data_IF_761631615003
#
_entry.id   IF_761631615003
#
_cell.length_a   1.000
_cell.length_b   1.000
_cell.length_c   1.000
_cell.angle_alpha   90.00
_cell.angle_beta   90.00
_cell.angle_gamma   90.00
#
_symmetry.space_group_name_H-M   'P 1'
#
loop_
_entity.id
_entity.type
_entity.pdbx_description
1 polymer ?
#
# COMPACT_ATOMS: atom_id res chain seq x y z
N UNK A 1 -17.12 8.64 -11.83
CA UNK A 1 -17.04 10.41 -11.76
C UNK A 1 -17.38 10.28 -10.41
N UNK A 2 -16.38 11.31 -9.38
CA UNK A 2 -16.29 11.48 -8.45
C UNK A 2 -16.93 13.20 -7.86
N UNK A 3 -17.87 12.83 -6.78
CA UNK A 3 -18.21 14.58 -6.18
C UNK A 3 -17.52 14.86 -4.97
N UNK A 4 -16.65 15.77 -5.28
CA UNK A 4 -16.98 16.45 -3.28
C UNK A 4 -17.47 16.90 -3.00
N UNK A 5 -17.11 16.97 -1.05
CA UNK A 5 -17.86 17.21 -0.40
C UNK A 5 -18.78 18.60 -0.67
N UNK A 6 -17.95 19.72 -1.58
CA UNK A 6 -18.86 20.70 -1.72
C UNK A 6 -19.65 21.14 -2.31
N UNK A 7 -20.03 19.80 -3.62
CA UNK A 7 -20.65 19.28 -4.75
C UNK A 7 -20.18 19.56 -6.08
N UNK A 8 -18.74 19.76 -6.29
CA UNK A 8 -18.10 19.90 -7.57
C UNK A 8 -17.98 18.75 -8.01
N UNK A 9 -18.30 18.48 -9.44
CA UNK A 9 -17.57 17.26 -10.23
C UNK A 9 -16.29 16.91 -10.67
N UNK A 10 -15.81 15.74 -10.90
CA UNK A 10 -14.88 15.80 -11.66
C UNK A 10 -14.68 16.03 -12.80
N UNK A 11 -13.77 16.60 -13.51
CA UNK A 11 -13.74 16.98 -15.36
C UNK A 11 -13.08 15.13 -15.94
N UNK A 12 -12.51 14.92 -15.28
CA UNK A 12 -11.57 14.07 -15.77
C UNK A 12 -11.32 12.47 -14.79
N UNK A 13 -11.52 11.80 -15.23
CA UNK A 13 -10.69 10.48 -14.50
C UNK A 13 -10.12 9.53 -15.19
N UNK A 14 -8.49 9.15 -14.45
CA UNK A 14 -7.74 8.92 -14.96
C UNK A 14 -7.34 7.17 -14.20
N UNK A 15 -7.08 6.24 -14.68
CA UNK A 15 -6.44 5.14 -13.70
C UNK A 15 -4.99 4.87 -14.21
N UNK A 16 -4.38 4.44 -13.00
CA UNK A 16 -2.94 4.33 -13.26
C UNK A 16 -2.50 3.05 -14.37
N UNK A 17 -3.65 2.07 -14.25
CA UNK A 17 -3.41 0.69 -15.06
C UNK A 17 -5.11 0.33 -15.81
N UNK A 18 -4.16 -0.34 -17.19
CA UNK A 18 -5.52 -0.30 -17.71
C UNK A 18 -6.36 -2.01 -17.77
N UNK A 19 -8.01 -2.01 -17.51
CA UNK A 19 -8.70 -2.81 -16.74
C UNK A 19 -8.09 -4.56 -16.97
N UNK A 20 -7.61 -4.48 -18.22
CA UNK A 20 -6.86 -6.09 -18.66
C UNK A 20 -5.95 -6.77 -17.28
N UNK A 21 -5.72 -5.85 -16.35
CA UNK A 21 -4.51 -5.96 -15.55
C UNK A 21 -5.16 -6.38 -13.88
N UNK A 22 -6.98 -6.31 -14.10
CA UNK A 22 -7.37 -6.02 -12.30
C UNK A 22 -7.26 -7.03 -11.80
N UNK A 23 -6.80 -8.61 -12.65
CA UNK A 23 -6.52 -10.00 -11.68
C UNK A 23 -4.80 -10.01 -11.27
N UNK A 24 -4.11 -9.30 -11.23
CA UNK A 24 -2.82 -9.32 -11.15
C UNK A 24 -2.56 -8.89 -9.61
N UNK A 25 -3.25 -8.89 -8.84
CA UNK A 25 -3.53 -8.59 -7.41
C UNK A 25 -2.76 -7.22 -6.50
N UNK A 26 -2.15 -6.47 -7.84
CA UNK A 26 -1.90 -5.17 -7.70
C UNK A 26 -3.32 -4.08 -7.62
N UNK A 27 -2.82 -3.41 -6.80
CA UNK A 27 -4.09 -2.12 -6.55
C UNK A 27 -4.04 -1.29 -7.37
N UNK A 28 -5.33 -0.29 -8.23
CA UNK A 28 -5.35 0.24 -8.94
C UNK A 28 -5.60 1.93 -8.24
N UNK A 29 -4.56 2.37 -9.02
CA UNK A 29 -5.15 3.83 -8.55
C UNK A 29 -6.19 4.94 -9.39
N UNK A 30 -6.87 5.35 -8.98
CA UNK A 30 -7.60 6.35 -9.48
C UNK A 30 -8.14 7.65 -9.26
N UNK A 31 -7.50 8.31 -10.59
CA UNK A 31 -7.26 10.24 -10.32
C UNK A 31 -8.24 10.64 -10.85
N UNK A 32 -8.74 11.45 -10.12
CA UNK A 32 -10.05 12.41 -10.93
C UNK A 32 -9.24 13.73 -10.59
N UNK A 33 -9.64 14.55 -11.38
CA UNK A 33 -9.50 16.15 -11.74
C UNK A 33 -10.55 16.82 -11.61
N UNK A 34 -9.99 17.98 -10.70
CA UNK A 34 -10.95 19.00 -10.72
C UNK A 34 -10.61 20.49 -11.58
N UNK A 35 -11.67 21.13 -11.31
CA UNK A 35 -11.71 22.50 -11.56
C UNK A 35 -11.16 22.96 -10.92
N UNK A 36 -9.65 24.06 -11.18
CA UNK A 36 -8.98 24.93 -10.32
C UNK A 36 -9.91 26.17 -10.22
N UNK A 37 -10.87 26.65 -11.03
CA UNK A 37 -11.72 27.83 -10.77
C UNK A 37 -12.29 27.77 -10.08
N UNK A 38 -13.08 26.66 -10.00
CA UNK A 38 -14.55 26.48 -9.01
C UNK A 38 -13.91 26.30 -7.91
N UNK A 39 -12.51 25.57 -7.74
CA UNK A 39 -11.43 25.36 -6.48
C UNK A 39 -11.12 26.72 -5.80
N UNK A 40 -10.75 27.69 -6.54
CA UNK A 40 -10.17 28.95 -6.13
C UNK A 40 -11.16 29.73 -5.12
N UNK A 41 -12.86 29.67 -6.04
CA UNK A 41 -13.50 30.23 -4.92
C UNK A 41 -14.25 29.37 -4.41
N UNK A 42 -14.23 28.30 -4.12
CA UNK A 42 -14.96 27.40 -2.89
C UNK A 42 -14.59 28.11 -1.21
N UNK A 43 -15.84 27.84 -0.63
CA UNK A 43 -15.93 27.95 0.87
C UNK A 43 -14.72 26.97 1.49
N UNK A 44 -14.63 26.03 0.94
CA UNK A 44 -14.07 24.87 1.26
C UNK A 44 -12.54 25.06 1.02
N UNK A 45 -12.14 26.26 0.67
CA UNK A 45 -10.66 26.67 -0.04
C UNK A 45 -9.42 25.92 0.89
N UNK A 46 -9.34 26.35 1.98
CA UNK A 46 -8.90 25.97 3.64
C UNK A 46 -8.52 24.75 3.46
N UNK A 47 -6.95 24.44 3.46
CA UNK A 47 -6.56 22.71 3.62
C UNK A 47 -7.09 22.26 2.35
N UNK A 48 -7.81 22.51 1.10
CA UNK A 48 -8.29 21.51 0.02
C UNK A 48 -7.50 22.30 -1.15
N UNK A 49 -7.55 23.19 -1.23
CA UNK A 49 -6.61 23.59 -2.35
C UNK A 49 -5.43 24.60 -1.87
N UNK A 50 -4.21 24.11 -2.65
CA UNK A 50 -3.25 24.80 -2.39
C UNK A 50 -3.13 26.22 -3.44
N UNK A 51 -2.99 27.56 -3.25
CA UNK A 51 -2.95 28.71 -3.59
C UNK A 51 -1.70 28.12 -4.84
N UNK A 52 -1.81 28.45 -5.59
CA UNK A 52 -0.97 28.57 -7.15
C UNK A 52 -0.52 27.33 -7.68
N UNK A 53 -1.34 26.39 -7.18
CA UNK A 53 -1.81 25.13 -7.81
C UNK A 53 -2.32 24.92 -9.38
N UNK A 54 -1.39 24.75 -9.96
CA UNK A 54 -2.20 24.28 -11.27
C UNK A 54 -3.11 23.34 -12.10
N UNK A 55 -3.30 22.27 -10.96
CA UNK A 55 -4.13 21.48 -10.82
C UNK A 55 -4.52 20.76 -9.11
N UNK A 56 -5.83 20.52 -9.85
CA UNK A 56 -6.30 19.73 -8.51
C UNK A 56 -7.01 18.28 -8.66
N UNK A 57 -6.07 17.26 -8.30
CA UNK A 57 -6.73 15.72 -8.45
C UNK A 57 -6.96 15.30 -6.86
N UNK A 58 -7.81 14.28 -6.73
CA UNK A 58 -8.23 13.73 -5.79
C UNK A 58 -7.65 11.60 -6.24
N UNK A 59 -6.73 10.79 -5.65
CA UNK A 59 -6.60 9.80 -6.09
C UNK A 59 -7.28 8.63 -4.97
N UNK A 60 -8.04 7.97 -5.40
CA UNK A 60 -8.00 6.55 -4.57
C UNK A 60 -7.82 5.34 -4.98
N UNK A 61 -7.52 4.41 -4.23
CA UNK A 61 -6.89 3.30 -4.50
C UNK A 61 -7.34 2.50 -4.07
N UNK A 62 -8.26 1.39 -5.04
CA UNK A 62 -8.73 0.21 -5.42
C UNK A 62 -7.94 -0.62 -4.68
N UNK A 63 -8.22 -1.38 -3.89
CA UNK A 63 -7.93 -2.44 -3.02
C UNK A 63 -7.66 -3.93 -3.99
N UNK A 64 -7.22 -5.04 -4.04
CA UNK A 64 -7.63 -5.77 -4.69
C UNK A 64 -8.36 -7.07 -3.81
N UNK A 65 -8.94 -7.95 -4.17
CA UNK A 65 -9.73 -9.13 -3.48
C UNK A 65 -8.62 -9.27 -2.42
N UNK A 66 -7.21 -9.96 -2.65
CA UNK A 66 -6.50 -10.76 -1.88
C UNK A 66 -5.68 -9.81 -1.02
N UNK A 67 -5.90 -8.12 -0.86
CA UNK A 67 -5.94 -7.43 -0.30
C UNK A 67 -6.43 -7.27 0.81
N UNK A 68 -8.20 -8.00 0.74
CA UNK A 68 -8.93 -8.08 1.31
C UNK A 68 -9.18 -8.76 2.64
N UNK A 69 -9.02 -10.52 2.25
CA UNK A 69 -8.34 -11.32 2.30
C UNK A 69 -7.56 -11.21 3.62
N UNK A 70 -6.65 -10.93 3.34
CA UNK A 70 -5.27 -10.42 3.87
C UNK A 70 -5.67 -9.30 5.07
N UNK A 71 -6.32 -8.41 4.87
CA UNK A 71 -6.66 -7.50 6.03
C UNK A 71 -7.80 -8.21 7.00
N UNK A 72 -9.11 -9.45 6.29
CA UNK A 72 -9.92 -9.69 6.81
C UNK A 72 -9.01 -11.26 8.34
N UNK A 73 -8.02 -12.19 7.29
CA UNK A 73 -7.22 -13.02 8.01
C UNK A 73 -6.41 -12.19 9.39
N UNK A 74 -5.57 -11.02 8.98
CA UNK A 74 -5.03 -10.22 9.75
C UNK A 74 -5.89 -9.84 11.18
N UNK A 75 -7.40 -9.42 10.96
CA UNK A 75 -8.12 -9.73 12.01
C UNK A 75 -8.83 -10.59 12.78
N UNK A 76 -8.57 -11.91 12.21
CA UNK A 76 -8.59 -13.49 12.92
C UNK A 76 -8.13 -13.47 14.22
N UNK A 77 -8.71 -14.03 15.55
CA UNK A 77 -8.19 -13.88 16.66
C UNK A 77 -6.62 -15.10 16.48
N UNK A 78 -6.43 -16.25 15.63
CA UNK A 78 -5.83 -16.87 15.52
C UNK A 78 -4.26 -15.87 14.63
N UNK A 79 -4.19 -14.90 13.97
CA UNK A 79 -3.25 -13.96 13.27
C UNK A 79 -2.59 -13.11 14.84
N UNK A 80 -3.31 -12.80 14.91
CA UNK A 80 -3.77 -12.10 16.12
C UNK A 80 -3.05 -13.00 17.48
N UNK A 81 -3.20 -13.89 18.06
CA UNK A 81 -3.07 -14.80 19.17
C UNK A 81 -1.35 -15.16 18.80
N UNK A 82 -0.93 -15.59 17.53
CA UNK A 82 0.42 -15.92 16.51
C UNK A 82 1.27 -14.24 16.93
N UNK A 83 0.81 -13.67 16.38
CA UNK A 83 1.83 -12.70 16.67
C UNK A 83 1.91 -11.89 17.63
N UNK A 84 1.23 -12.28 19.01
CA UNK A 84 1.79 -12.08 20.21
C UNK A 84 2.63 -12.79 20.83
N UNK A 85 2.82 -14.11 19.88
CA UNK A 85 3.98 -15.45 20.20
C UNK A 85 5.06 -14.69 19.46
N UNK A 86 5.18 -13.54 18.55
CA UNK A 86 6.53 -13.80 17.55
C UNK A 86 7.46 -13.23 18.42
N UNK A 87 7.71 -12.25 19.50
CA UNK A 87 8.74 -12.30 20.11
C UNK A 87 9.34 -13.40 20.90
N UNK A 88 8.89 -14.29 21.23
CA UNK A 88 9.73 -15.21 21.84
C UNK A 88 10.84 -16.20 20.70
N UNK A 89 9.94 -16.16 18.85
CA UNK A 89 10.98 -16.90 18.04
C UNK A 89 11.92 -15.61 17.81
N UNK A 90 11.66 -14.07 17.47
CA UNK A 90 13.10 -14.00 17.12
C UNK A 90 13.60 -13.20 18.36
N UNK A 91 13.64 -13.79 19.86
CA UNK A 91 14.61 -13.57 20.80
C UNK A 91 15.30 -14.90 20.61
N UNK A 92 14.96 -16.37 20.44
CA UNK A 92 15.27 -17.16 19.82
C UNK A 92 16.35 -17.65 18.98
N UNK A 93 15.72 -16.55 17.61
CA UNK A 93 16.51 -16.37 16.16
C UNK A 93 18.05 -15.56 16.50
N UNK A 94 17.50 -14.49 17.10
CA UNK A 94 18.56 -13.64 17.72
C UNK A 94 19.80 -14.24 18.29
N UNK A 95 19.51 -15.05 19.35
CA UNK A 95 20.33 -16.19 19.90
C UNK A 95 20.90 -17.09 19.05
N UNK A 96 20.38 -17.70 18.31
CA UNK A 96 21.02 -18.74 17.06
C UNK A 96 21.84 -17.95 15.89
N UNK A 97 21.29 -16.55 15.69
CA UNK A 97 22.62 -15.89 15.28
C UNK A 97 23.77 -15.24 15.78
N UNK A 98 23.71 -15.09 16.60
CA UNK A 98 24.38 -14.10 17.69
C UNK A 98 25.77 -14.92 18.15
N UNK A 99 25.03 -15.59 19.21
CA UNK A 99 25.56 -16.88 19.79
C UNK A 99 25.80 -17.98 19.19
N UNK A 100 25.27 -18.59 18.37
CA UNK A 100 25.51 -19.96 17.45
C UNK A 100 26.39 -19.54 16.10
N UNK A 101 26.22 -17.98 15.69
CA UNK A 101 26.95 -17.94 15.01
C UNK A 101 26.28 -18.30 13.44
N UNK A 102 24.80 -18.90 13.46
CA UNK A 102 24.36 -18.71 12.10
C UNK A 102 23.36 -17.95 11.50
N UNK A 103 24.64 -16.71 11.47
CA UNK A 103 23.98 -15.15 10.60
C UNK A 103 24.85 -15.48 9.55
N UNK A 104 25.85 -16.30 9.30
CA UNK A 104 26.61 -16.63 8.46
C UNK A 104 26.59 -17.91 8.02
N UNK A 105 26.33 -18.31 6.93
CA UNK A 105 26.37 -19.33 6.08
C UNK A 105 27.97 -19.29 5.59
N UNK A 106 28.09 -20.92 6.52
CA UNK A 106 29.49 -21.78 6.04
C UNK A 106 30.44 -21.95 5.02
N UNK A 107 29.02 -22.01 3.94
CA UNK A 107 29.71 -22.29 2.55
C UNK A 107 28.52 -21.73 1.90
N UNK A 108 28.33 -21.13 0.67
CA UNK A 108 27.74 -20.98 -0.24
C UNK A 108 28.10 -22.34 -1.44
N UNK A 109 26.93 -23.19 -1.09
CA UNK A 109 27.08 -24.28 -1.95
C UNK A 109 27.30 -23.79 -3.73
N UNK A 110 28.46 -24.39 -3.69
CA UNK A 110 29.20 -24.73 -5.03
C UNK A 110 30.98 -24.40 -4.98
N UNK A 111 31.08 -25.09 -4.31
CA UNK A 111 32.78 -25.40 -4.75
C UNK A 111 33.31 -26.64 -3.61
N UNK A 112 33.00 -28.04 -4.18
CA UNK A 112 33.02 -29.40 -3.98
C UNK A 112 32.67 -30.68 -4.56
N UNK A 113 32.26 -30.73 -5.90
CA UNK A 113 32.37 -31.65 -6.89
C UNK A 113 33.44 -31.86 -7.52
N UNK A 114 34.62 -31.43 -7.26
CA UNK A 114 35.90 -31.74 -8.10
C UNK A 114 36.64 -32.74 -7.38
N UNK A 115 36.22 -34.26 -6.72
CA UNK A 115 37.64 -34.80 -6.93
C UNK A 115 37.61 -36.52 -7.08
#
# INVERSE_FOLDING_TARGET
MYVCKAGHMSIKKTSTRPKKHAKDGQGTVESYFFDVEKCKHCPYKEGCYKDDAKTKSYSVSIKTNTHQEHIDFQESEYFKEKSKERYKIEAKNSELKHRHGYDVASSSGLIGFLK
#
